data_IF_180036691719
#
_entry.id   IF_180036691719
#
_cell.length_a   1.000
_cell.length_b   1.000
_cell.length_c   1.000
_cell.angle_alpha   90.00
_cell.angle_beta   90.00
_cell.angle_gamma   90.00
#
_symmetry.space_group_name_H-M   'P 1'
#
loop_
_entity.id
_entity.type
_entity.pdbx_description
1 polymer ?
#
# COMPACT_ATOMS: atom_id res chain seq x y z
N UNK A 1 12.73 -6.91 -5.00
CA UNK A 1 11.50 -7.13 -5.45
C UNK A 1 11.31 -5.85 -5.97
N UNK A 2 10.19 -5.90 -6.76
CA UNK A 2 10.28 -4.81 -8.16
C UNK A 2 9.46 -3.89 -7.57
N UNK A 3 9.16 -2.17 -7.65
CA UNK A 3 8.53 -1.45 -7.35
C UNK A 3 8.06 -0.75 -8.01
N UNK A 4 7.36 -0.05 -8.45
CA UNK A 4 6.89 0.87 -9.36
C UNK A 4 6.87 2.28 -8.74
N UNK A 5 7.87 3.42 -9.32
CA UNK A 5 8.25 4.75 -8.69
C UNK A 5 7.61 5.30 -10.16
N UNK A 6 6.51 6.79 -9.23
CA UNK A 6 6.35 7.67 -10.09
C UNK A 6 7.53 8.78 -9.93
N UNK A 7 8.06 9.39 -11.01
CA UNK A 7 9.40 10.52 -11.23
C UNK A 7 8.42 11.66 -11.81
N UNK A 8 9.06 12.77 -10.88
CA UNK A 8 8.31 13.84 -11.37
C UNK A 8 8.79 14.27 -13.09
N UNK A 9 7.75 15.10 -13.78
CA UNK A 9 6.78 15.60 -12.80
C UNK A 9 5.73 14.97 -13.38
N UNK A 10 5.59 13.30 -13.38
CA UNK A 10 4.32 12.41 -13.44
C UNK A 10 4.24 12.01 -15.25
N UNK A 11 3.46 11.45 -15.87
CA UNK A 11 3.22 10.84 -16.94
C UNK A 11 3.38 9.62 -16.92
N UNK A 12 2.63 8.64 -18.02
CA UNK A 12 2.84 7.56 -17.76
C UNK A 12 4.61 6.75 -18.17
N UNK A 13 5.06 7.86 -18.91
CA UNK A 13 6.44 7.63 -19.69
C UNK A 13 7.95 7.93 -18.55
N UNK A 14 7.07 8.07 -17.17
CA UNK A 14 8.13 8.60 -15.98
C UNK A 14 7.76 7.60 -14.96
N UNK A 15 6.93 6.47 -15.42
CA UNK A 15 6.79 5.73 -14.41
C UNK A 15 8.20 4.26 -14.16
N UNK A 16 9.02 4.56 -13.17
CA UNK A 16 9.88 3.61 -13.43
C UNK A 16 9.85 2.67 -12.44
N UNK A 17 10.31 1.22 -13.33
CA UNK A 17 10.53 0.08 -12.15
C UNK A 17 12.13 -0.13 -11.43
N UNK A 18 11.79 -0.40 -10.11
CA UNK A 18 13.13 -0.18 -9.82
C UNK A 18 13.50 -1.72 -8.69
N UNK A 19 14.69 -1.68 -8.85
CA UNK A 19 14.69 -2.88 -7.64
C UNK A 19 14.86 -3.02 -6.39
N UNK A 20 14.56 -3.03 -5.27
CA UNK A 20 14.36 -3.02 -3.85
C UNK A 20 14.85 -4.34 -3.33
N UNK A 21 15.32 -4.12 -1.79
CA UNK A 21 15.39 -4.99 -1.24
C UNK A 21 14.08 -5.39 -0.39
N UNK A 22 13.84 -6.50 -0.08
CA UNK A 22 12.60 -7.15 1.19
C UNK A 22 12.44 -6.44 1.93
N UNK A 23 11.16 -5.62 2.51
CA UNK A 23 12.01 -4.94 4.09
C UNK A 23 12.02 -5.94 4.82
N UNK A 24 11.93 -5.87 6.53
CA UNK A 24 11.81 -6.87 7.65
C UNK A 24 10.63 -5.70 8.24
N UNK A 25 9.53 -6.39 8.60
CA UNK A 25 8.58 -5.73 9.15
C UNK A 25 9.32 -5.19 10.73
N UNK A 26 9.51 -4.22 11.34
CA UNK A 26 9.43 -3.57 12.76
C UNK A 26 8.23 -4.16 13.55
N UNK A 27 8.59 -3.39 14.92
CA UNK A 27 7.36 -3.27 15.84
C UNK A 27 6.45 -2.73 15.43
N UNK A 28 4.88 -3.59 15.49
CA UNK A 28 3.79 -3.17 15.05
C UNK A 28 3.12 -3.05 13.53
N UNK A 29 4.51 -3.68 12.72
CA UNK A 29 4.09 -3.86 11.52
C UNK A 29 4.52 -4.93 10.97
N UNK A 30 3.97 -5.26 9.55
CA UNK A 30 3.43 -6.15 8.88
C UNK A 30 3.90 -6.45 7.42
N UNK A 31 4.17 -7.35 7.18
CA UNK A 31 5.44 -7.97 5.70
C UNK A 31 4.14 -8.24 5.19
N UNK A 32 3.58 -7.52 3.86
CA UNK A 32 2.89 -8.16 3.11
C UNK A 32 3.39 -8.37 1.87
N UNK A 33 2.88 -9.92 0.98
CA UNK A 33 3.33 -9.78 -0.33
C UNK A 33 1.69 -9.37 -1.22
N UNK A 34 2.12 -8.43 -1.98
CA UNK A 34 0.55 -8.18 -2.54
C UNK A 34 1.05 -9.00 -3.98
N UNK A 35 -0.27 -9.39 -4.38
CA UNK A 35 -1.04 -10.29 -5.05
C UNK A 35 -1.73 -9.11 -6.12
N UNK A 36 -2.34 -8.60 -6.03
CA UNK A 36 -3.58 -7.95 -6.71
C UNK A 36 -3.35 -6.35 -6.47
N UNK A 37 -3.92 -5.95 -7.30
CA UNK A 37 -4.18 -4.31 -7.27
C UNK A 37 -4.99 -3.80 -7.95
N UNK A 38 -5.66 -2.92 -7.88
CA UNK A 38 -6.77 -2.16 -9.19
C UNK A 38 -6.13 -1.22 -9.39
N UNK A 39 -6.62 -0.59 -10.37
CA UNK A 39 -6.48 0.66 -10.95
C UNK A 39 -7.78 1.40 -10.54
N UNK A 40 -7.68 2.35 -10.04
CA UNK A 40 -8.82 3.47 -9.80
C UNK A 40 -8.20 4.99 -10.46
N UNK A 41 -9.43 5.43 -10.63
CA UNK A 41 -9.27 7.21 -11.10
C UNK A 41 -8.21 7.97 -10.49
N UNK A 42 -8.47 7.30 -9.52
CA UNK A 42 -6.91 8.22 -8.12
C UNK A 42 -5.78 7.70 -8.97
N UNK A 43 -5.89 6.72 -9.25
CA UNK A 43 -4.27 5.99 -9.58
C UNK A 43 -3.96 6.78 -10.68
N UNK A 44 -4.78 6.53 -11.70
CA UNK A 44 -4.20 7.16 -12.98
C UNK A 44 -3.84 8.96 -12.84
N UNK A 45 -4.73 9.75 -12.02
CA UNK A 45 -4.59 11.29 -11.75
C UNK A 45 -3.13 11.16 -11.29
N UNK A 46 -2.68 10.45 -10.20
CA UNK A 46 -0.93 10.28 -10.26
C UNK A 46 -0.42 9.87 -10.69
N UNK A 47 -0.44 8.86 -11.60
CA UNK A 47 0.26 8.48 -12.67
C UNK A 47 0.89 9.79 -13.71
N UNK A 48 -0.85 10.05 -14.65
CA UNK A 48 -0.58 11.07 -15.55
C UNK A 48 0.13 13.01 -14.94
N UNK A 49 0.32 12.67 -13.00
CA UNK A 49 0.85 13.82 -12.57
C UNK A 49 -0.08 14.93 -12.37
N UNK A 50 -1.87 14.31 -12.80
CA UNK A 50 -2.66 15.23 -12.66
C UNK A 50 -3.21 15.45 -10.72
N UNK A 51 -2.14 14.61 -9.78
CA UNK A 51 -1.98 15.05 -8.24
C UNK A 51 -0.93 14.76 -8.45
N UNK A 52 0.11 15.95 -8.29
CA UNK A 52 1.33 16.30 -7.33
C UNK A 52 2.01 15.27 -6.58
N UNK A 53 2.46 14.09 -6.44
CA UNK A 53 3.38 13.55 -5.61
C UNK A 53 4.73 13.71 -5.27
N UNK A 54 5.40 13.26 -4.12
CA UNK A 54 6.67 13.40 -4.15
C UNK A 54 7.61 11.99 -5.38
N UNK A 55 8.95 12.96 -5.55
CA UNK A 55 9.54 12.13 -6.68
C UNK A 55 9.87 10.47 -5.93
N UNK A 56 9.90 9.47 -6.62
CA UNK A 56 9.86 8.22 -6.27
C UNK A 56 8.48 7.32 -5.12
N UNK A 57 7.28 7.98 -5.52
CA UNK A 57 6.12 7.73 -4.82
C UNK A 57 5.80 6.67 -5.69
N UNK A 58 5.24 5.85 -4.42
CA UNK A 58 4.54 3.90 -5.32
C UNK A 58 3.55 4.30 -5.34
N UNK A 59 2.86 3.98 -6.61
CA UNK A 59 1.47 4.35 -6.89
C UNK A 59 0.59 3.37 -6.51
N UNK A 60 -0.66 3.13 -6.74
CA UNK A 60 -1.85 2.50 -6.70
C UNK A 60 -2.45 2.46 -4.95
N UNK A 61 -3.57 2.67 -4.79
CA UNK A 61 -4.52 2.91 -3.75
C UNK A 61 -4.75 1.75 -2.92
N UNK A 62 -4.63 0.38 -3.80
CA UNK A 62 -5.34 -0.71 -3.30
C UNK A 62 -4.70 -2.01 -3.43
N UNK A 63 -4.75 -2.39 -2.22
CA UNK A 63 -3.36 -3.59 -2.51
C UNK A 63 -4.42 -5.12 -1.51
N UNK A 64 -4.26 -5.81 -2.07
CA UNK A 64 -4.62 -7.47 -1.57
C UNK A 64 -3.63 -8.53 -1.90
N UNK A 65 -2.97 -8.87 -0.74
CA UNK A 65 -2.03 -9.92 -0.67
C UNK A 65 -2.17 -10.86 0.73
N UNK A 66 -0.73 -11.32 0.73
CA UNK A 66 -0.59 -12.37 2.06
C UNK A 66 0.64 -12.03 2.57
N UNK A 67 0.00 -11.90 4.27
CA UNK A 67 1.01 -12.02 5.25
C UNK A 67 2.31 -12.53 5.38
N UNK A 68 3.46 -12.05 5.03
CA UNK A 68 4.57 -13.27 4.98
C UNK A 68 5.02 -13.84 6.83
N UNK A 69 4.97 -11.94 6.98
CA UNK A 69 5.54 -11.94 8.23
C UNK A 69 4.98 -10.89 9.31
N UNK A 70 5.41 -10.71 10.56
CA UNK A 70 4.88 -10.15 11.83
C UNK A 70 5.89 -9.13 12.55
N UNK A 71 5.95 -8.02 12.84
CA UNK A 71 6.67 -7.63 13.46
C UNK A 71 6.84 -8.05 15.23
N UNK A 72 7.55 -7.21 15.85
CA UNK A 72 7.21 -7.72 17.63
C UNK A 72 5.96 -6.95 18.15
N UNK A 73 4.93 -7.62 18.60
CA UNK A 73 3.67 -7.01 19.54
C UNK A 73 2.53 -6.89 18.61
N UNK A 74 2.70 -7.71 17.05
CA UNK A 74 1.21 -7.80 15.89
C UNK A 74 0.80 -9.32 17.01
N UNK A 75 0.08 -9.24 17.39
CA UNK A 75 -1.06 -10.39 17.44
C UNK A 75 -2.14 -10.74 16.39
N UNK A 76 -2.80 -9.57 15.70
CA UNK A 76 -3.99 -9.61 14.62
C UNK A 76 -3.73 -10.44 13.99
N UNK A 77 -2.74 -10.57 13.36
CA UNK A 77 -1.52 -10.93 11.87
C UNK A 77 -1.04 -12.74 12.35
N UNK A 78 -0.99 -13.56 11.59
CA UNK A 78 0.18 -14.30 11.26
C UNK A 78 0.53 -14.70 9.59
N UNK A 79 1.94 -15.57 9.15
CA UNK A 79 1.57 -15.64 8.13
C UNK A 79 0.88 -16.72 7.27
N UNK A 80 0.72 -16.18 5.88
CA UNK A 80 -0.39 -17.46 5.49
C UNK A 80 -2.33 -16.81 5.27
N UNK A 81 -2.03 -15.25 6.46
CA UNK A 81 -3.69 -14.56 6.56
C UNK A 81 -3.40 -13.82 4.94
N UNK A 82 -4.90 -14.02 4.40
CA UNK A 82 -5.02 -13.04 3.52
C UNK A 82 -5.82 -11.84 3.64
N UNK A 83 -5.22 -10.56 3.53
CA UNK A 83 -5.26 -9.31 3.97
C UNK A 83 -5.72 -8.37 2.97
N UNK A 84 -6.77 -7.51 2.48
CA UNK A 84 -6.54 -6.13 1.87
C UNK A 84 -6.02 -4.88 2.56
N UNK A 85 -5.61 -3.74 1.96
CA UNK A 85 -5.24 -2.70 2.39
C UNK A 85 -6.78 -1.60 2.50
N UNK A 86 -6.66 -0.54 3.28
CA UNK A 86 -7.14 0.04 4.15
C UNK A 86 -6.64 1.40 2.55
N UNK A 87 -7.62 2.01 2.07
CA UNK A 87 -7.44 3.85 1.29
C UNK A 87 -7.08 4.60 2.25
N UNK A 88 -7.81 4.83 3.40
CA UNK A 88 -6.70 5.76 4.49
C UNK A 88 -6.74 4.78 5.34
N UNK A 89 -4.82 4.40 5.56
CA UNK A 89 -4.54 3.66 6.80
C UNK A 89 -4.32 4.08 8.19
N UNK A 90 -4.73 5.67 8.35
CA UNK A 90 -5.30 6.18 9.78
C UNK A 90 -6.50 6.21 10.57
N UNK A 91 -7.37 5.85 9.07
CA UNK A 91 -8.83 5.49 9.67
C UNK A 91 -9.01 4.80 10.17
N UNK A 92 -8.93 4.14 11.12
CA UNK A 92 -9.36 2.94 12.11
C UNK A 92 -10.64 2.82 12.34
N UNK A 93 -11.33 4.35 12.60
CA UNK A 93 -13.34 4.14 13.47
C UNK A 93 -13.38 5.14 13.56
N UNK A 94 -14.61 5.49 13.57
CA UNK A 94 -15.45 7.11 13.97
C UNK A 94 -15.85 7.57 12.59
N UNK A 95 -15.96 8.87 13.27
CA UNK A 95 -16.01 10.12 11.86
C UNK A 95 -15.18 10.21 11.13
N UNK A 96 -14.97 10.68 9.92
CA UNK A 96 -13.38 10.96 9.13
C UNK A 96 -13.23 12.58 10.58
N UNK A 97 -11.59 12.43 10.47
CA UNK A 97 -11.11 13.66 10.92
C UNK A 97 -9.67 14.05 9.81
N UNK A 98 -9.31 15.19 10.32
CA UNK A 98 -7.72 15.66 9.38
C UNK A 98 -6.72 14.47 9.60
N UNK A 99 -6.49 13.87 10.48
CA UNK A 99 -5.63 13.00 10.96
C UNK A 99 -5.72 11.80 10.58
N UNK A 100 -7.00 11.44 10.62
CA UNK A 100 -7.77 9.80 9.40
C UNK A 100 -7.53 9.86 8.64
N UNK A 101 -7.72 10.73 8.00
CA UNK A 101 -7.84 10.83 6.30
C UNK A 101 -6.01 12.01 5.42
N UNK A 102 -5.40 12.01 6.03
CA UNK A 102 -4.43 12.42 5.77
C UNK A 102 -3.12 12.01 5.09
N UNK A 103 -3.03 10.60 5.19
CA UNK A 103 -2.45 9.41 4.44
C UNK A 103 -3.38 8.93 3.66
N UNK A 104 -2.70 8.97 2.27
CA UNK A 104 -3.80 8.28 1.29
C UNK A 104 -3.05 7.51 0.45
N UNK A 105 -3.04 6.24 0.35
CA UNK A 105 -2.27 5.19 -0.54
C UNK A 105 -2.17 5.73 -1.70
N UNK A 106 -0.81 5.56 -2.32
CA UNK A 106 -0.40 5.61 -3.31
C UNK A 106 -0.21 7.18 -3.74
N UNK A 107 -0.02 8.27 -3.04
CA UNK A 107 -0.88 10.06 -3.14
C UNK A 107 0.60 9.83 -2.19
N UNK A 108 0.05 10.56 -0.74
CA UNK A 108 0.53 11.18 0.24
C UNK A 108 1.06 10.49 0.94
N UNK A 109 1.47 8.98 0.67
CA UNK A 109 1.47 7.35 1.53
C UNK A 109 2.27 6.88 0.38
N UNK A 110 2.70 6.11 0.62
CA UNK A 110 3.41 5.17 -0.55
C UNK A 110 2.32 3.95 -0.62
N UNK A 111 2.07 3.75 -1.79
CA UNK A 111 1.07 2.65 -2.01
C UNK A 111 1.58 1.09 -2.76
N UNK A 112 0.72 0.15 -3.65
CA UNK A 112 1.23 -0.90 -3.39
C UNK A 112 1.36 -1.61 -4.91
N UNK A 113 2.23 -0.36 -5.51
CA UNK A 113 2.51 -1.04 -6.93
C UNK A 113 4.05 -1.58 -6.81
N UNK A 114 4.06 -2.29 -6.03
CA UNK A 114 5.61 -3.33 -5.32
C UNK A 114 4.94 -4.91 -4.89
N UNK A 115 5.84 -5.85 -5.20
CA UNK A 115 5.68 -7.14 -4.48
C UNK A 115 5.51 -7.33 -3.03
N UNK A 116 6.31 -6.38 -2.49
CA UNK A 116 6.04 -6.48 -0.86
C UNK A 116 6.25 -4.75 -0.32
N UNK A 117 5.66 -5.09 0.84
CA UNK A 117 5.98 -3.79 1.53
C UNK A 117 5.89 -3.82 3.08
N UNK A 118 6.15 -3.21 4.19
CA UNK A 118 5.46 -3.31 5.69
C UNK A 118 4.73 -2.17 5.65
N UNK A 119 3.65 -2.93 6.68
CA UNK A 119 2.68 -1.85 6.75
C UNK A 119 1.85 -2.00 8.17
N UNK A 120 1.05 -0.83 8.54
CA UNK A 120 0.93 -0.91 9.85
C UNK A 120 -0.16 -1.93 10.06
N UNK A 121 -0.26 -3.16 11.05
CA UNK A 121 -1.15 -3.90 11.30
C UNK A 121 -2.46 -3.44 11.54
N UNK A 122 -2.51 -2.82 11.88
CA UNK A 122 -4.04 -1.76 11.62
C UNK A 122 -4.67 -1.04 10.55
N UNK A 123 -3.75 -1.10 9.08
CA UNK A 123 -4.02 -0.86 7.94
C UNK A 123 -4.39 -1.28 7.55
N UNK A 124 -4.51 -2.99 7.81
CA UNK A 124 -4.99 -4.27 6.98
C UNK A 124 -6.38 -4.73 7.73
N UNK A 125 -7.27 -5.16 6.86
CA UNK A 125 -8.69 -5.92 6.62
C UNK A 125 -8.46 -7.49 6.68
N UNK A 126 -9.52 -8.25 7.13
CA UNK A 126 -9.33 -9.27 6.36
C UNK A 126 -10.11 -9.70 4.66
N UNK A 127 -9.39 -10.47 3.57
CA UNK A 127 -9.51 -10.29 2.38
C UNK A 127 -11.15 -11.14 2.90
N UNK A 128 -12.04 -11.31 2.10
CA UNK A 128 -13.47 -11.69 2.06
C UNK A 128 -13.05 -13.48 1.32
N UNK A 129 -14.13 -14.46 2.53
CA UNK A 129 -13.72 -15.46 2.02
C UNK A 129 -14.01 -16.42 0.83
N UNK A 130 -14.96 -15.92 0.05
CA UNK A 130 -15.28 -15.88 -1.23
C UNK A 130 -14.59 -15.42 -2.17
N UNK A 131 -13.54 -14.50 -2.24
CA UNK A 131 -12.51 -13.76 -3.14
C UNK A 131 -11.43 -14.53 -3.39
N UNK A 132 -10.60 -14.35 -4.65
CA UNK A 132 -9.45 -14.78 -4.67
C UNK A 132 -8.63 -13.61 -5.10
N UNK A 133 -7.41 -13.10 -5.50
CA UNK A 133 -6.52 -12.34 -5.57
C UNK A 133 -6.51 -11.98 -6.96
#
# INVERSE_FOLDING_TARGET
MKTYQVTSPGGLENLNIVEQEIPRPEAGKVLVHWRATSLNFHDYLVGIGGIPVEDGRVPMSDGAGEVVAVGEGVSTWKAGDKVVSLFFPNWLSGKPSATATEAISGDTADGFAREYSCVDADSLTRMPNNYTF
#
